data_IF_715723453969
#
_entry.id   IF_715723453969
#
_cell.length_a   1.000
_cell.length_b   1.000
_cell.length_c   1.000
_cell.angle_alpha   90.00
_cell.angle_beta   90.00
_cell.angle_gamma   90.00
#
_symmetry.space_group_name_H-M   'P 1'
#
loop_
_entity.id
_entity.type
_entity.pdbx_description
1 polymer ?
#
# COMPACT_ATOMS: atom_id res chain seq x y z
N UNK A 1 12.44 -0.11 7.91
CA UNK A 1 12.59 1.72 7.11
C UNK A 1 14.12 2.00 7.29
N UNK A 2 14.32 2.39 8.55
CA UNK A 2 15.72 2.87 8.82
C UNK A 2 16.65 2.54 7.81
N UNK A 3 17.35 0.96 7.51
CA UNK A 3 18.25 0.74 6.53
C UNK A 3 17.61 1.36 4.79
N UNK A 4 16.58 1.07 4.37
CA UNK A 4 16.19 1.72 3.68
C UNK A 4 16.16 3.18 3.19
N UNK A 5 15.74 4.23 4.26
CA UNK A 5 15.80 5.47 3.92
C UNK A 5 17.60 5.59 3.95
N UNK A 6 18.24 5.12 4.92
CA UNK A 6 20.22 5.05 4.39
C UNK A 6 20.12 5.09 3.08
N UNK A 7 19.81 3.51 2.78
CA UNK A 7 20.15 3.40 1.54
C UNK A 7 19.67 4.42 0.31
N UNK A 8 18.03 4.72 0.67
CA UNK A 8 17.64 6.24 -0.23
C UNK A 8 18.26 7.64 -0.08
N UNK A 9 19.06 7.71 1.04
CA UNK A 9 19.80 8.92 0.93
C UNK A 9 20.95 8.65 0.23
N UNK A 10 22.00 7.81 0.55
CA UNK A 10 22.68 7.81 -0.16
C UNK A 10 22.86 7.74 -2.22
N UNK A 11 21.40 7.44 -2.33
CA UNK A 11 20.96 7.38 -3.69
C UNK A 11 20.94 8.29 -3.87
N UNK A 12 20.77 9.49 -3.51
CA UNK A 12 20.03 10.61 -3.80
C UNK A 12 21.33 11.16 -3.85
N UNK A 13 22.08 11.35 -2.53
CA UNK A 13 23.04 12.20 -3.18
C UNK A 13 24.48 11.61 -4.06
N UNK A 14 24.01 10.50 -4.74
CA UNK A 14 23.95 10.06 -6.16
C UNK A 14 23.64 10.83 -7.35
N UNK A 15 23.06 11.69 -7.07
CA UNK A 15 22.19 12.53 -8.00
C UNK A 15 20.76 11.30 -9.07
N UNK A 16 20.05 10.23 -7.82
CA UNK A 16 19.03 9.44 -8.16
C UNK A 16 17.99 10.65 -7.97
N UNK A 17 16.92 11.10 -8.32
CA UNK A 17 15.76 11.70 -8.27
C UNK A 17 14.62 11.12 -8.43
N UNK A 18 14.46 9.66 -8.46
CA UNK A 18 13.29 8.81 -7.89
C UNK A 18 13.73 7.74 -7.98
N UNK A 19 12.82 7.34 -6.85
CA UNK A 19 13.88 5.98 -5.98
C UNK A 19 12.51 5.24 -5.72
N UNK A 20 12.64 3.46 -5.80
CA UNK A 20 11.64 2.87 -5.19
C UNK A 20 12.62 1.56 -4.93
N UNK A 21 12.47 1.29 -3.48
CA UNK A 21 13.46 0.47 -2.88
C UNK A 21 12.54 -0.10 -1.92
N UNK A 22 12.91 -1.64 -1.93
CA UNK A 22 11.95 -2.87 -0.81
C UNK A 22 13.25 -4.09 -0.51
N UNK A 23 12.51 -4.62 0.85
CA UNK A 23 13.58 -5.49 1.68
C UNK A 23 12.05 -6.20 1.93
N UNK A 24 12.71 -7.43 1.52
CA UNK A 24 12.04 -8.58 2.48
C UNK A 24 13.16 -9.47 3.12
N UNK A 25 12.48 -9.43 4.42
CA UNK A 25 13.12 -9.95 5.61
C UNK A 25 12.36 -10.23 6.86
N UNK A 26 13.22 -10.90 7.98
CA UNK A 26 12.43 -11.71 8.93
C UNK A 26 12.91 -10.35 10.28
N UNK A 27 11.47 -10.32 10.67
CA UNK A 27 11.52 -9.35 11.90
C UNK A 27 11.35 -10.44 13.74
N UNK A 28 12.05 -10.43 14.16
CA UNK A 28 11.91 -10.88 15.41
C UNK A 28 11.34 -9.98 16.58
N UNK A 29 10.58 -10.49 17.06
CA UNK A 29 9.67 -9.47 18.33
C UNK A 29 10.18 -10.59 19.44
N UNK A 30 10.33 -10.84 20.95
CA UNK A 30 10.43 -10.70 22.04
C UNK A 30 8.82 -10.73 22.60
N UNK A 31 8.06 -11.57 22.90
CA UNK A 31 6.97 -11.60 24.03
C UNK A 31 6.88 -11.54 25.11
N UNK A 32 7.78 -11.89 25.60
CA UNK A 32 7.96 -12.41 27.16
C UNK A 32 9.51 -12.22 27.58
N UNK A 33 9.46 -12.86 28.87
CA UNK A 33 11.24 -12.83 29.05
C UNK A 33 12.02 -14.27 28.92
N UNK A 34 11.23 -15.19 28.15
CA UNK A 34 12.20 -16.43 27.62
C UNK A 34 12.65 -16.41 26.40
N UNK A 35 13.89 -17.18 26.25
CA UNK A 35 14.09 -17.30 24.94
C UNK A 35 13.01 -17.72 23.63
N UNK A 36 12.27 -18.72 24.55
CA UNK A 36 11.41 -19.29 23.85
C UNK A 36 10.31 -18.53 23.66
N UNK A 37 9.92 -17.43 23.73
CA UNK A 37 8.75 -16.37 23.46
C UNK A 37 9.29 -15.46 22.15
N UNK A 38 10.10 -15.86 21.67
CA UNK A 38 10.22 -15.20 20.23
C UNK A 38 9.31 -15.54 19.19
N UNK A 39 8.97 -14.60 18.74
CA UNK A 39 7.86 -14.74 17.25
C UNK A 39 8.90 -14.36 16.13
N UNK A 40 8.75 -14.85 14.96
CA UNK A 40 9.17 -14.43 13.61
C UNK A 40 8.28 -14.17 12.87
N UNK A 41 8.50 -13.08 12.09
CA UNK A 41 7.63 -12.83 10.65
C UNK A 41 8.15 -12.22 9.53
N UNK A 42 8.06 -12.89 8.55
CA UNK A 42 8.23 -12.48 7.11
C UNK A 42 7.66 -11.17 7.16
N UNK A 43 8.56 -10.04 7.05
CA UNK A 43 7.71 -9.16 6.57
C UNK A 43 8.32 -7.89 4.95
N UNK A 44 7.50 -7.54 4.17
CA UNK A 44 8.08 -6.67 2.71
C UNK A 44 7.63 -5.62 3.00
N UNK A 45 8.78 -4.61 3.39
CA UNK A 45 8.76 -3.39 3.73
C UNK A 45 9.23 -2.26 2.20
N UNK A 46 8.49 -1.78 2.24
CA UNK A 46 8.96 -0.94 0.50
C UNK A 46 9.13 0.62 1.09
N UNK A 47 9.79 1.36 -0.03
CA UNK A 47 9.45 3.05 0.48
C UNK A 47 9.69 3.20 -1.25
N UNK A 48 9.07 4.63 -1.39
CA UNK A 48 9.35 5.44 -2.39
C UNK A 48 9.30 6.48 -2.06
N UNK A 49 10.45 7.13 -3.14
CA UNK A 49 10.64 9.17 -2.92
C UNK A 49 10.91 9.87 -4.74
N UNK A 50 10.43 10.89 -4.36
CA UNK A 50 11.57 11.57 -5.79
C UNK A 50 10.16 11.98 -6.66
N UNK A 51 10.35 11.66 -7.67
CA UNK A 51 9.58 11.93 -8.88
C UNK A 51 8.49 10.71 -9.70
N UNK A 52 7.61 10.92 -9.35
CA UNK A 52 7.36 9.69 -10.15
C UNK A 52 7.32 9.48 -12.23
N UNK A 53 7.29 10.59 -11.97
CA UNK A 53 7.29 11.37 -13.95
C UNK A 53 8.50 12.34 -14.05
N UNK A 54 9.32 11.63 -14.56
CA UNK A 54 10.18 12.77 -15.08
C UNK A 54 10.02 13.56 -15.97
N UNK A 55 10.63 14.75 -16.18
CA UNK A 55 10.05 15.83 -17.17
C UNK A 55 10.63 15.48 -18.40
N UNK A 56 9.73 15.41 -19.12
CA UNK A 56 9.75 15.30 -20.76
C UNK A 56 9.00 16.08 -21.77
N UNK A 57 9.09 16.17 -22.89
CA UNK A 57 8.47 17.07 -24.00
C UNK A 57 7.28 16.26 -23.87
N UNK A 58 7.02 15.33 -23.50
CA UNK A 58 5.47 14.79 -23.47
C UNK A 58 4.88 14.54 -22.09
N UNK A 59 5.65 14.93 -21.13
CA UNK A 59 4.90 15.19 -19.48
C UNK A 59 5.62 15.78 -18.59
N UNK A 60 4.76 16.00 -18.01
CA UNK A 60 4.84 17.35 -16.71
C UNK A 60 5.55 16.60 -16.09
N UNK A 61 6.49 17.24 -15.14
CA UNK A 61 7.09 16.38 -13.68
C UNK A 61 5.83 15.99 -12.59
N UNK A 62 5.76 15.08 -12.03
CA UNK A 62 4.82 14.18 -11.61
C UNK A 62 5.45 13.92 -9.77
N UNK A 63 5.35 14.27 -8.73
CA UNK A 63 6.26 13.72 -7.44
C UNK A 63 5.02 12.66 -7.21
N UNK A 64 5.62 11.26 -6.57
CA UNK A 64 4.83 10.34 -5.86
C UNK A 64 4.12 11.03 -4.86
N UNK A 65 2.47 10.36 -5.03
CA UNK A 65 1.76 10.98 -3.78
C UNK A 65 1.12 9.30 -2.89
N UNK A 66 0.01 9.73 -2.37
CA UNK A 66 -0.58 8.11 -2.04
C UNK A 66 -1.02 7.36 -2.54
N UNK A 67 -1.60 7.62 -3.91
CA UNK A 67 -1.97 6.77 -4.68
C UNK A 67 -1.43 6.13 -5.33
N UNK A 68 -0.23 6.67 -5.88
CA UNK A 68 1.04 6.29 -6.44
C UNK A 68 1.44 4.70 -5.49
N UNK A 69 1.72 4.43 -4.33
CA UNK A 69 2.10 3.93 -3.56
C UNK A 69 0.36 2.84 -3.41
N UNK A 70 -0.51 3.19 -3.00
CA UNK A 70 -1.35 2.25 -3.45
C UNK A 70 -2.02 1.78 -4.97
N UNK A 71 -1.10 2.11 -5.67
CA UNK A 71 -1.08 1.69 -7.27
C UNK A 71 -0.08 0.75 -7.24
N UNK A 72 1.27 0.53 -6.39
CA UNK A 72 1.93 -0.25 -6.04
C UNK A 72 1.45 -1.55 -5.63
N UNK A 73 1.04 -1.31 -4.59
CA UNK A 73 0.60 -2.28 -3.10
C UNK A 73 -0.21 -3.57 -3.99
N UNK A 74 -1.48 -2.76 -5.38
CA UNK A 74 -2.54 -2.96 -6.09
C UNK A 74 -1.09 -4.50 -6.63
N UNK A 75 -0.51 -3.89 -7.60
CA UNK A 75 0.11 -4.12 -8.47
C UNK A 75 0.65 -5.84 -7.04
N UNK A 76 1.53 -5.19 -6.27
CA UNK A 76 2.45 -6.62 -5.42
C UNK A 76 1.40 -7.54 -4.98
N UNK A 77 0.08 -7.04 -4.88
CA UNK A 77 -0.69 -8.38 -4.04
C UNK A 77 -1.44 -8.73 -5.01
N UNK A 78 -1.75 -8.11 -6.09
CA UNK A 78 -2.59 -8.63 -7.49
C UNK A 78 -4.32 -8.13 -7.08
N UNK A 79 -5.22 -8.38 -7.84
CA UNK A 79 -6.05 -7.67 -7.37
C UNK A 79 -7.42 -8.71 -6.82
N UNK A 80 -6.99 -10.31 -7.21
CA UNK A 80 -7.71 -10.88 -5.96
C UNK A 80 -7.84 -11.56 -4.75
N UNK A 81 -6.29 -10.57 -4.18
CA UNK A 81 -5.75 -10.06 -2.69
C UNK A 81 -6.34 -9.05 -2.39
N UNK A 82 -5.76 -7.84 -3.40
CA UNK A 82 -6.11 -6.71 -2.98
C UNK A 82 -7.95 -6.09 -3.11
N UNK A 83 -8.71 -6.93 -3.89
CA UNK A 83 -10.12 -6.33 -3.50
C UNK A 83 -10.41 -7.01 -2.11
N UNK A 84 -9.68 -7.58 -1.64
CA UNK A 84 -10.48 -8.09 -0.12
C UNK A 84 -9.79 -7.23 1.10
N UNK A 85 -9.09 -6.57 1.11
CA UNK A 85 -8.28 -5.60 1.49
C UNK A 85 -9.35 -4.60 2.31
N UNK A 86 -9.77 -4.17 3.53
CA UNK A 86 -9.99 -2.99 3.53
C UNK A 86 -8.49 -1.89 4.12
N UNK A 87 -8.90 -0.72 3.99
CA UNK A 87 -8.03 0.39 4.73
C UNK A 87 -8.51 1.57 5.14
N UNK A 88 -7.95 1.23 6.30
CA UNK A 88 -8.70 1.84 7.53
C UNK A 88 -7.49 3.52 8.29
N UNK A 89 -8.19 4.45 7.74
CA UNK A 89 -6.96 5.75 8.36
C UNK A 89 -6.47 4.73 9.93
N UNK A 90 -5.17 4.91 9.88
CA UNK A 90 -4.43 4.49 11.08
C UNK A 90 -3.46 5.84 11.74
N UNK A 91 -3.24 6.19 12.93
CA UNK A 91 -2.60 7.20 13.50
C UNK A 91 -1.13 6.34 14.24
N UNK A 92 -0.01 6.45 13.36
CA UNK A 92 1.20 5.95 13.59
C UNK A 92 2.25 6.82 13.70
N UNK A 93 3.35 7.15 14.52
CA UNK A 93 4.56 7.90 14.63
C UNK A 93 5.31 8.01 13.50
N UNK A 94 5.51 6.16 12.76
CA UNK A 94 6.01 6.45 11.39
C UNK A 94 5.33 6.97 10.39
N UNK A 95 4.44 7.67 10.00
CA UNK A 95 3.78 8.14 9.46
C UNK A 95 2.89 9.51 9.58
N UNK A 96 3.33 10.93 8.54
CA UNK A 96 2.36 11.97 8.79
C UNK A 96 0.71 11.59 8.52
N UNK A 97 0.18 10.75 8.01
CA UNK A 97 -0.68 10.53 7.27
C UNK A 97 -0.78 8.66 6.93
N UNK A 98 -1.38 8.07 6.80
CA UNK A 98 -1.05 6.51 6.94
C UNK A 98 -2.72 5.92 7.05
N UNK A 99 -2.62 4.41 6.58
CA UNK A 99 -3.74 3.54 6.45
C UNK A 99 -3.21 2.20 7.14
N UNK A 100 -3.91 1.62 8.06
CA UNK A 100 -3.85 0.24 7.90
C UNK A 100 -4.42 -0.69 6.76
N UNK A 101 -4.07 -1.98 6.44
CA UNK A 101 -4.26 -2.99 5.73
C UNK A 101 -4.95 -3.89 6.23
N UNK A 102 -6.28 -4.40 6.30
CA UNK A 102 -6.82 -5.09 7.05
C UNK A 102 -8.04 -6.06 6.10
N UNK A 103 -8.11 -7.53 6.73
CA UNK A 103 -8.82 -8.00 5.55
C UNK A 103 -9.07 -9.35 6.78
N UNK A 104 -10.80 -9.75 6.51
CA UNK A 104 -11.18 -10.40 7.79
C UNK A 104 -10.68 -10.79 9.02
N UNK A 105 -10.67 -8.69 9.48
CA UNK A 105 -10.49 -8.63 10.66
C UNK A 105 -9.14 -8.29 11.16
N UNK A 106 -8.19 -9.11 10.37
CA UNK A 106 -6.34 -9.47 10.63
C UNK A 106 -5.83 -7.72 9.99
N UNK A 107 -5.05 -7.22 10.88
CA UNK A 107 -3.80 -6.72 10.28
C UNK A 107 -3.02 -7.14 9.50
N UNK A 108 -2.71 -6.74 8.27
CA UNK A 108 -2.18 -7.49 7.55
C UNK A 108 -1.07 -6.18 7.69
N UNK A 109 -1.17 -5.04 7.44
CA UNK A 109 0.49 -4.18 7.09
C UNK A 109 -0.10 -2.48 7.13
N UNK A 110 0.88 -1.97 7.07
CA UNK A 110 0.47 -0.22 6.82
C UNK A 110 1.01 0.29 5.31
N UNK A 111 0.55 0.94 5.17
CA UNK A 111 1.15 2.18 4.26
C UNK A 111 1.15 3.77 4.61
N UNK A 112 1.99 4.62 4.10
CA UNK A 112 1.46 6.07 4.55
C UNK A 112 2.71 7.00 3.82
N UNK A 113 2.30 7.96 3.86
CA UNK A 113 3.45 9.12 4.00
C UNK A 113 4.67 8.96 5.62
N UNK A 114 5.96 8.79 5.25
CA UNK A 114 6.69 8.82 5.96
C UNK A 114 7.13 10.02 6.55
N UNK A 115 6.90 10.40 7.93
CA UNK A 115 7.00 11.29 9.31
C UNK A 115 8.42 12.20 8.66
N UNK A 116 8.69 13.37 8.92
CA UNK A 116 9.28 14.21 8.96
C UNK A 116 9.97 13.77 10.03
N UNK A 117 9.56 13.42 11.42
CA UNK A 117 10.09 12.97 12.44
C UNK A 117 10.98 11.80 12.60
N UNK A 118 10.86 10.92 11.53
CA UNK A 118 11.61 10.04 11.21
C UNK A 118 13.08 10.51 10.76
N UNK A 119 13.10 11.36 9.97
CA UNK A 119 14.12 11.83 9.25
C UNK A 119 15.40 12.50 10.17
N UNK A 120 14.51 13.29 10.79
CA UNK A 120 15.63 13.71 11.61
C UNK A 120 16.01 12.68 12.82
N UNK A 121 15.41 11.51 13.36
CA UNK A 121 15.47 10.58 14.06
C UNK A 121 16.87 10.36 13.50
N UNK A 122 17.10 9.87 12.32
CA UNK A 122 17.81 9.06 11.60
C UNK A 122 18.96 9.98 11.31
N UNK A 123 18.75 11.13 11.22
CA UNK A 123 19.72 12.03 11.05
C UNK A 123 20.47 12.26 9.18
N UNK A 124 19.19 12.29 8.15
CA UNK A 124 19.36 12.18 7.23
C UNK A 124 18.65 13.52 6.83
N UNK A 125 18.89 13.72 5.66
CA UNK A 125 18.14 14.71 4.51
C UNK A 125 16.83 13.88 4.34
N UNK A 126 15.69 15.13 4.78
CA UNK A 126 13.98 14.95 4.40
C UNK A 126 14.04 15.28 3.12
N UNK A 127 13.33 14.13 2.23
CA UNK A 127 12.38 14.16 1.55
C UNK A 127 11.32 13.63 1.37
N UNK A 128 10.34 13.90 0.40
CA UNK A 128 8.81 13.22 0.26
C UNK A 128 8.44 12.08 -0.12
N UNK A 129 8.57 10.97 1.35
CA UNK A 129 8.48 9.61 0.57
C UNK A 129 7.02 8.57 1.33
N UNK A 130 7.09 7.85 0.46
CA UNK A 130 5.41 6.77 0.87
C UNK A 130 6.13 5.72 1.24
N UNK A 131 5.91 4.96 2.66
CA UNK A 131 6.53 3.76 2.72
C UNK A 131 5.34 2.41 2.81
N UNK A 132 5.59 1.43 2.70
CA UNK A 132 4.92 0.05 3.07
C UNK A 132 5.49 -0.81 3.67
N UNK A 133 4.68 -1.40 4.95
CA UNK A 133 5.22 -2.52 5.35
C UNK A 133 4.36 -3.78 5.56
N UNK A 134 4.14 -4.91 5.13
CA UNK A 134 3.49 -6.01 4.80
C UNK A 134 3.97 -7.02 5.53
N UNK A 135 3.19 -7.92 6.11
CA UNK A 135 3.49 -8.98 6.38
C UNK A 135 2.82 -10.01 5.60
N UNK A 136 4.17 -10.89 4.85
CA UNK A 136 3.42 -11.84 3.58
C UNK A 136 2.93 -13.30 4.25
N UNK A 137 3.36 -13.87 5.38
CA UNK A 137 2.51 -14.51 5.46
C UNK A 137 1.12 -14.44 6.01
N UNK A 138 0.61 -13.43 6.54
CA UNK A 138 -1.11 -12.97 6.30
C UNK A 138 -1.39 -12.85 4.74
N UNK A 139 -0.55 -12.65 3.77
CA UNK A 139 -1.11 -12.32 2.54
C UNK A 139 -0.91 -14.00 1.79
N UNK A 140 -0.58 -14.44 2.12
CA UNK A 140 -0.28 -16.06 1.71
C UNK A 140 -1.58 -17.21 1.79
N UNK A 141 -2.20 -16.50 3.31
CA UNK A 141 -3.62 -17.08 3.31
C UNK A 141 -4.76 -16.10 2.76
N UNK A 142 -4.47 -14.98 2.21
CA UNK A 142 -6.10 -14.42 1.21
C UNK A 142 -5.85 -15.02 -0.36
N UNK A 143 -4.59 -15.72 -0.62
CA UNK A 143 -4.33 -15.81 -1.95
C UNK A 143 -5.23 -17.10 -2.27
N UNK A 144 -6.07 -16.94 -3.07
CA UNK A 144 -7.24 -18.18 -3.20
C UNK A 144 -6.67 -18.61 -4.50
N UNK A 145 -6.56 -20.18 -4.94
CA UNK A 145 -6.18 -20.35 -5.95
C UNK A 145 -6.78 -19.64 -7.54
N UNK A 146 -6.28 -19.22 -8.44
CA UNK A 146 -7.36 -19.28 -9.39
C UNK A 146 -7.62 -20.29 -10.07
N UNK A 147 -9.10 -20.33 -10.42
CA UNK A 147 -10.23 -21.09 -10.77
C UNK A 147 -10.68 -20.25 -12.20
N UNK A 148 -10.30 -21.06 -13.24
CA UNK A 148 -10.43 -20.49 -14.57
C UNK A 148 -12.10 -20.45 -14.49
N UNK A 149 -12.33 -19.24 -15.23
CA UNK A 149 -13.50 -18.69 -15.40
C UNK A 149 -13.91 -18.80 -16.88
N UNK A 150 -15.01 -19.35 -17.04
CA UNK A 150 -15.34 -19.48 -18.61
C UNK A 150 -15.58 -17.74 -19.11
N UNK A 151 -15.03 -17.15 -19.94
CA UNK A 151 -15.17 -15.69 -20.39
C UNK A 151 -17.45 -15.98 -20.70
N UNK A 152 -17.99 -14.95 -20.16
CA UNK A 152 -18.98 -14.56 -20.82
C UNK A 152 -19.59 -14.10 -22.08
N UNK A 153 -19.75 -14.68 -23.00
CA UNK A 153 -20.18 -14.58 -24.18
C UNK A 153 -21.45 -13.46 -24.83
N UNK A 154 -22.50 -12.85 -23.08
CA UNK A 154 -23.27 -11.64 -23.00
C UNK A 154 -22.62 -10.29 -23.43
N UNK A 155 -23.09 -9.44 -24.34
CA UNK A 155 -22.47 -8.12 -24.18
C UNK A 155 -22.61 -7.59 -23.04
N UNK A 156 -21.78 -6.66 -22.34
CA UNK A 156 -21.82 -6.16 -21.47
C UNK A 156 -22.83 -4.57 -21.71
N UNK A 157 -23.12 -4.22 -20.64
CA UNK A 157 -24.42 -3.54 -20.69
C UNK A 157 -23.38 -1.99 -19.98
N UNK A 158 -23.09 -1.23 -19.68
CA UNK A 158 -22.71 0.40 -18.80
C UNK A 158 -23.69 1.34 -18.64
N UNK A 159 -23.85 1.27 -17.25
CA UNK A 159 -24.42 2.51 -16.72
C UNK A 159 -23.87 3.40 -16.11
N UNK A 160 -24.12 4.77 -16.31
CA UNK A 160 -23.04 5.49 -15.84
C UNK A 160 -24.29 5.68 -14.48
N UNK A 161 -23.82 6.58 -13.30
CA UNK A 161 -24.64 6.70 -11.88
C UNK A 161 -23.92 8.18 -11.51
N UNK A 162 -24.51 9.37 -11.61
CA UNK A 162 -24.30 10.23 -10.86
C UNK A 162 -24.36 10.23 -9.43
N UNK A 163 -23.86 10.42 -8.23
CA UNK A 163 -23.86 10.76 -7.00
C UNK A 163 -23.35 12.10 -6.45
N UNK A 164 -24.63 12.92 -5.57
CA UNK A 164 -23.61 13.77 -4.80
C UNK A 164 -23.48 13.36 -3.44
N UNK A 165 -22.27 13.94 -3.18
CA UNK A 165 -21.71 13.36 -1.56
C UNK A 165 -21.47 14.29 -1.01
N UNK A 166 -21.86 14.18 0.39
CA UNK A 166 -20.78 15.12 1.52
C UNK A 166 -19.56 14.58 1.84
N UNK A 167 -18.76 15.69 2.41
CA UNK A 167 -17.27 15.99 2.94
C UNK A 167 -17.20 14.59 3.64
N UNK A 168 -17.82 14.22 4.35
CA UNK A 168 -17.48 13.57 5.14
C UNK A 168 -18.02 11.43 4.56
N UNK A 169 -19.02 11.81 3.46
CA UNK A 169 -18.93 10.26 2.77
C UNK A 169 -17.91 9.65 2.44
N UNK A 170 -17.95 8.36 2.33
CA UNK A 170 -16.73 7.59 2.24
C UNK A 170 -16.80 6.91 1.23
N UNK A 171 -16.25 7.20 -0.29
CA UNK A 171 -16.16 7.09 -1.65
C UNK A 171 -15.71 5.36 -0.80
N UNK A 172 -15.27 4.53 -0.40
CA UNK A 172 -15.00 3.43 -0.31
C UNK A 172 -16.22 2.39 0.40
N UNK A 173 -17.08 3.09 1.14
CA UNK A 173 -18.00 2.48 1.23
C UNK A 173 -19.44 2.28 0.60
N UNK A 174 -19.60 3.50 -0.25
CA UNK A 174 -20.68 3.28 -1.52
C UNK A 174 -19.84 2.51 -2.87
N UNK A 175 -19.04 2.20 -2.67
CA UNK A 175 -18.28 1.10 -3.91
C UNK A 175 -18.69 0.02 -3.49
N UNK A 176 -18.58 -0.19 -1.82
CA UNK A 176 -18.73 -1.64 -1.79
C UNK A 176 -20.12 -2.39 -1.82
N UNK A 177 -20.99 -0.52 -0.82
CA UNK A 177 -22.33 -1.12 -1.35
C UNK A 177 -22.94 -1.37 -3.42
N UNK A 178 -22.21 -0.57 -3.73
CA UNK A 178 -22.96 -0.89 -5.30
C UNK A 178 -22.43 -2.53 -5.82
N UNK A 179 -20.97 -2.77 -4.93
CA UNK A 179 -20.32 -3.93 -5.42
C UNK A 179 -21.28 -4.98 -4.65
N UNK A 180 -22.00 -4.86 -3.29
CA UNK A 180 -22.50 -5.96 -2.58
C UNK A 180 -24.13 -6.05 -3.68
N UNK A 181 -24.65 -5.00 -4.37
CA UNK A 181 -25.88 -5.01 -4.38
C UNK A 181 -26.12 -5.80 -5.20
N UNK A 182 -24.70 -5.02 -6.37
CA UNK A 182 -24.75 -5.32 -8.34
C UNK A 182 -24.60 -7.08 -7.93
N UNK A 183 -24.04 -7.53 -7.14
CA UNK A 183 -23.96 -9.01 -7.36
C UNK A 183 -22.69 -9.46 -8.24
N UNK A 184 -23.37 -11.08 -8.74
CA UNK A 184 -22.49 -11.70 -9.53
C UNK A 184 -22.01 -10.98 -10.86
N UNK A 185 -23.03 -10.53 -11.51
CA UNK A 185 -23.68 -9.99 -12.56
C UNK A 185 -22.77 -8.40 -12.69
N UNK A 186 -22.10 -7.67 -11.94
CA UNK A 186 -21.12 -6.46 -11.71
C UNK A 186 -20.13 -7.08 -12.25
N UNK A 187 -19.42 -6.15 -13.11
CA UNK A 187 -17.62 -6.29 -13.85
C UNK A 187 -16.94 -5.50 -13.24
N UNK A 188 -17.11 -4.60 -12.84
CA UNK A 188 -16.63 -2.92 -11.98
C UNK A 188 -17.51 -2.35 -11.95
#
# INVERSE_FOLDING_TARGET
YPGLLKAAELNIKNSSNSLKLYELGNIHSQNGKKLGDMSEKIMLTGIILGDERINSVHHEKEDHDIFSIKGMLKQILGNSVFSKIDMVECKKELYEYGFSLEADGMHIGTFGKISKKLFKLLKIGFKDSFGFDINVEKIKNLSNKKIYKPINSLPKISRKINLLLNDNDSVGSILKLIQEEGGANLIE
#
